data_IF_213332254749
#
_entry.id   IF_213332254749
#
_cell.length_a   1.000
_cell.length_b   1.000
_cell.length_c   1.000
_cell.angle_alpha   90.00
_cell.angle_beta   90.00
_cell.angle_gamma   90.00
#
_symmetry.space_group_name_H-M   'P 1'
#
loop_
_entity.id
_entity.type
_entity.pdbx_description
1 polymer ?
#
# COMPACT_ATOMS: atom_id res chain seq x y z
N UNK A 1 53.75 -69.21 2.49
CA UNK A 1 52.80 -69.70 1.61
C UNK A 1 51.95 -68.86 1.09
N UNK A 2 51.71 -68.27 0.33
CA UNK A 2 50.62 -67.38 -0.26
C UNK A 2 49.41 -68.12 -0.29
N UNK A 3 48.40 -67.59 -0.21
CA UNK A 3 46.89 -67.23 -1.11
C UNK A 3 46.13 -66.33 -1.34
N UNK A 4 45.79 -65.15 -1.83
CA UNK A 4 45.09 -64.55 -1.62
C UNK A 4 43.19 -64.71 -1.93
N UNK A 5 42.05 -63.97 -1.69
CA UNK A 5 40.85 -63.35 -1.75
C UNK A 5 40.35 -64.07 -3.18
N UNK A 6 38.73 -64.02 -2.77
CA UNK A 6 37.99 -62.68 -2.90
C UNK A 6 36.50 -62.86 -3.32
N UNK A 7 35.90 -61.14 -2.41
CA UNK A 7 34.51 -61.06 -2.82
C UNK A 7 33.60 -60.92 -1.72
N UNK A 8 33.44 -59.61 -1.49
CA UNK A 8 32.28 -58.95 -1.57
C UNK A 8 30.62 -59.16 -1.36
N UNK A 9 29.63 -58.63 -0.75
CA UNK A 9 29.62 -57.00 -0.26
C UNK A 9 28.49 -56.58 0.50
N UNK A 10 28.25 -55.13 0.63
CA UNK A 10 26.67 -55.06 0.86
C UNK A 10 25.94 -55.25 1.88
N UNK A 11 25.77 -54.66 3.16
CA UNK A 11 24.65 -54.38 3.88
C UNK A 11 24.54 -53.21 4.87
N UNK A 12 26.22 -52.30 4.84
CA UNK A 12 26.16 -51.51 5.55
C UNK A 12 25.65 -49.97 4.87
N UNK A 13 26.02 -49.85 3.42
CA UNK A 13 25.42 -48.51 2.74
C UNK A 13 24.11 -49.02 2.61
N UNK A 14 23.53 -49.96 2.67
CA UNK A 14 22.11 -49.88 2.36
C UNK A 14 21.49 -49.06 4.00
N UNK A 15 21.50 -49.85 4.56
CA UNK A 15 21.34 -48.97 6.23
C UNK A 15 21.90 -47.88 6.56
N UNK A 16 23.21 -47.62 6.04
CA UNK A 16 23.11 -45.61 5.92
C UNK A 16 22.15 -45.25 5.04
N UNK A 17 22.13 -45.42 3.48
CA UNK A 17 21.05 -45.01 2.69
C UNK A 17 18.98 -44.98 3.34
N UNK A 18 19.02 -46.04 4.13
CA UNK A 18 17.39 -46.46 4.74
C UNK A 18 17.50 -45.35 5.46
N UNK A 19 18.11 -44.98 6.90
CA UNK A 19 18.76 -43.99 7.25
C UNK A 19 19.01 -42.55 7.42
N UNK A 20 19.63 -42.20 5.89
CA UNK A 20 19.64 -40.96 5.43
C UNK A 20 18.51 -40.31 4.91
N UNK A 21 17.29 -41.42 4.36
CA UNK A 21 16.71 -41.08 3.44
C UNK A 21 15.18 -41.06 4.63
N UNK A 22 14.99 -41.57 5.58
CA UNK A 22 14.21 -40.93 6.95
C UNK A 22 14.76 -39.70 7.81
N UNK A 23 15.86 -39.71 8.06
CA UNK A 23 16.26 -38.22 8.51
C UNK A 23 16.24 -37.00 7.65
N UNK A 24 16.34 -37.11 6.68
CA UNK A 24 16.09 -36.05 5.20
C UNK A 24 14.87 -35.74 5.37
N UNK A 25 13.88 -36.39 5.68
CA UNK A 25 12.21 -35.70 5.65
C UNK A 25 12.10 -34.78 7.46
N UNK A 26 12.89 -35.71 8.60
CA UNK A 26 12.82 -34.80 9.98
C UNK A 26 14.30 -33.52 10.04
N UNK A 27 14.99 -34.12 9.51
CA UNK A 27 16.10 -32.63 9.13
C UNK A 27 15.90 -31.65 8.58
N UNK A 28 15.01 -31.59 7.21
CA UNK A 28 14.45 -31.10 6.65
C UNK A 28 12.92 -29.97 7.31
N UNK A 29 12.19 -30.60 8.26
CA UNK A 29 11.11 -30.12 8.76
C UNK A 29 11.41 -29.74 10.35
N UNK A 30 12.90 -29.79 10.71
CA UNK A 30 13.46 -28.95 11.51
C UNK A 30 14.61 -27.79 11.07
N UNK A 31 14.99 -27.74 10.14
CA UNK A 31 16.19 -26.40 9.48
C UNK A 31 15.05 -25.81 9.03
N UNK A 32 14.02 -26.41 8.24
CA UNK A 32 12.81 -25.22 8.09
C UNK A 32 11.88 -24.77 8.96
N UNK A 33 11.90 -25.07 10.16
CA UNK A 33 11.50 -24.40 11.12
C UNK A 33 12.38 -23.74 11.86
N UNK A 34 13.50 -24.02 12.22
CA UNK A 34 14.45 -22.95 12.05
C UNK A 34 15.23 -21.77 11.56
N UNK A 35 14.87 -22.48 10.28
CA UNK A 35 15.07 -20.95 9.39
C UNK A 35 14.35 -20.26 9.41
N UNK A 36 12.53 -20.63 9.21
CA UNK A 36 11.52 -19.91 9.41
C UNK A 36 11.12 -19.31 10.64
N UNK A 37 12.04 -19.97 11.69
CA UNK A 37 11.58 -19.15 13.73
C UNK A 37 11.56 -17.81 13.04
N UNK A 38 12.58 -17.34 12.52
CA UNK A 38 12.69 -15.64 12.94
C UNK A 38 11.69 -15.26 12.17
N UNK A 39 11.36 -15.58 11.35
CA UNK A 39 9.91 -14.66 10.53
C UNK A 39 8.68 -15.31 11.25
N UNK A 40 8.58 -16.62 11.43
CA UNK A 40 7.28 -17.01 12.29
C UNK A 40 6.97 -16.37 13.21
N UNK A 41 8.30 -16.15 14.25
CA UNK A 41 7.98 -15.05 15.63
C UNK A 41 7.77 -13.95 15.29
N UNK A 42 8.19 -13.05 13.69
CA UNK A 42 7.95 -11.37 13.29
C UNK A 42 6.59 -11.33 13.29
N UNK A 43 5.53 -13.40 12.67
CA UNK A 43 4.48 -12.89 11.93
C UNK A 43 3.53 -13.31 13.31
N UNK A 44 4.37 -14.11 14.37
CA UNK A 44 3.15 -14.30 15.73
C UNK A 44 2.91 -12.63 16.47
N UNK A 45 4.59 -12.28 16.48
CA UNK A 45 4.52 -10.93 17.29
C UNK A 45 3.04 -9.96 16.75
N UNK A 46 2.76 -10.17 15.72
CA UNK A 46 2.17 -9.28 15.02
C UNK A 46 0.63 -9.41 15.41
N UNK A 47 0.09 -10.21 15.47
CA UNK A 47 -1.20 -10.65 15.75
C UNK A 47 -2.22 -10.12 16.96
N UNK A 48 -2.26 -8.62 17.28
CA UNK A 48 -3.13 -8.56 18.06
C UNK A 48 -4.58 -8.96 17.78
N UNK A 49 -5.84 -9.24 18.74
CA UNK A 49 -7.02 -9.74 18.62
C UNK A 49 -8.02 -8.86 19.09
N UNK A 50 -9.21 -8.32 18.64
CA UNK A 50 -9.70 -7.46 19.39
C UNK A 50 -10.70 -7.99 20.16
N UNK A 51 -11.32 -7.34 21.16
CA UNK A 51 -12.38 -8.05 21.84
C UNK A 51 -14.13 -9.11 21.69
N UNK A 52 -13.59 -8.96 19.88
CA UNK A 52 -14.79 -10.48 19.41
C UNK A 52 -13.60 -11.56 19.23
N UNK A 53 -12.59 -11.94 19.50
CA UNK A 53 -11.76 -12.63 19.23
C UNK A 53 -11.53 -13.02 17.74
N UNK A 54 -11.48 -11.79 17.11
CA UNK A 54 -11.02 -11.58 15.31
C UNK A 54 -9.76 -11.10 15.25
N UNK A 55 -8.94 -11.39 14.47
CA UNK A 55 -7.47 -10.67 14.17
C UNK A 55 -8.25 -9.01 14.54
N UNK A 56 -7.22 -8.21 15.12
CA UNK A 56 -7.05 -6.70 15.06
C UNK A 56 -6.44 -6.45 13.35
N UNK A 57 -6.67 -5.07 13.23
CA UNK A 57 -6.30 -4.84 11.63
C UNK A 57 -6.08 -3.56 11.79
N UNK A 58 -4.86 -3.54 11.05
CA UNK A 58 -4.01 -2.00 11.02
C UNK A 58 -5.26 -0.87 10.63
N UNK A 59 -4.74 0.35 11.24
CA UNK A 59 -5.47 1.44 10.28
C UNK A 59 -4.76 2.41 10.65
N UNK A 60 -4.74 3.52 9.79
CA UNK A 60 -3.75 4.79 9.69
C UNK A 60 -5.08 5.91 10.49
N UNK A 61 -4.87 6.88 11.34
CA UNK A 61 -5.46 8.51 11.55
C UNK A 61 -4.82 9.46 10.86
N UNK A 62 -6.43 10.11 10.76
CA UNK A 62 -5.72 10.83 9.97
C UNK A 62 -6.29 12.49 10.77
N UNK A 63 -6.48 12.10 11.91
CA UNK A 63 -6.90 13.34 12.79
C UNK A 63 -5.31 13.90 12.61
N UNK A 64 -5.72 15.59 13.02
CA UNK A 64 -4.84 16.14 13.38
C UNK A 64 -3.81 16.40 14.34
N UNK A 65 -4.20 15.67 15.66
CA UNK A 65 -3.08 15.69 16.57
C UNK A 65 -2.72 14.30 16.38
N UNK A 66 -2.72 13.34 16.00
CA UNK A 66 -2.18 11.57 15.12
C UNK A 66 -2.25 11.70 13.92
N UNK A 67 -1.85 12.57 12.62
CA UNK A 67 -1.49 12.26 11.09
C UNK A 67 -0.51 11.14 10.95
N UNK A 68 -1.19 10.02 10.39
CA UNK A 68 -0.05 8.97 9.75
C UNK A 68 0.17 8.51 11.11
N UNK A 69 -0.80 8.25 12.08
CA UNK A 69 0.27 7.20 12.89
C UNK A 69 -1.28 6.28 13.09
N UNK A 70 -0.32 4.30 13.01
CA UNK A 70 -0.95 3.61 13.08
C UNK A 70 -1.38 2.65 14.24
N UNK A 71 -2.95 2.45 14.24
CA UNK A 71 -3.19 1.68 15.36
C UNK A 71 -3.90 0.64 14.91
N UNK A 72 -4.28 -0.60 15.90
CA UNK A 72 -4.53 -1.67 15.72
C UNK A 72 -6.20 -1.47 16.19
N UNK A 73 -7.57 -2.31 15.37
CA UNK A 73 -8.78 -1.79 16.09
C UNK A 73 -9.12 -2.84 15.37
N UNK A 74 -10.61 -2.87 15.74
CA UNK A 74 -11.26 -4.34 15.46
C UNK A 74 -11.76 -3.99 14.25
N UNK A 75 -11.62 -5.30 13.17
CA UNK A 75 -12.13 -5.05 11.49
C UNK A 75 -13.58 -4.77 11.19
N UNK A 76 -14.75 -5.03 12.23
CA UNK A 76 -16.09 -4.79 12.17
C UNK A 76 -16.30 -3.17 12.71
N UNK A 77 -15.63 -2.60 12.73
CA UNK A 77 -15.50 -1.07 13.57
C UNK A 77 -16.19 -0.69 12.69
N UNK A 78 -16.11 -0.58 11.24
CA UNK A 78 -16.52 0.36 10.04
C UNK A 78 -17.78 0.09 9.68
N UNK A 79 -18.57 -1.09 10.33
CA UNK A 79 -19.92 -1.64 10.14
C UNK A 79 -20.67 -1.12 11.19
N UNK A 80 -20.29 -0.40 12.35
CA UNK A 80 -21.26 0.15 13.38
C UNK A 80 -21.23 -1.13 14.52
N UNK A 81 -20.78 -2.46 14.00
CA UNK A 81 -21.21 -3.54 14.78
C UNK A 81 -19.51 -4.54 15.76
N UNK A 82 -18.58 -3.36 15.43
CA UNK A 82 -17.42 -3.46 16.06
C UNK A 82 -17.05 -3.81 17.87
N UNK A 83 -16.07 -4.12 18.32
CA UNK A 83 -15.90 -3.62 19.70
C UNK A 83 -15.27 -2.51 19.48
N UNK A 84 -14.65 -1.97 20.47
CA UNK A 84 -14.20 -0.56 20.76
C UNK A 84 -12.52 -1.16 20.90
N UNK A 85 -12.26 -2.02 20.83
CA UNK A 85 -10.68 -2.39 20.47
C UNK A 85 -10.02 -1.15 20.34
N UNK A 86 -8.82 -0.67 20.70
CA UNK A 86 -8.02 -0.48 20.20
C UNK A 86 -6.70 -0.12 20.81
N UNK A 87 -5.59 -0.16 20.05
CA UNK A 87 -4.10 -0.08 20.47
C UNK A 87 -2.93 0.55 19.68
N UNK A 88 -2.14 1.34 19.91
CA UNK A 88 -1.43 2.02 18.98
C UNK A 88 -0.66 1.24 18.87
N UNK A 89 -0.12 1.27 17.29
CA UNK A 89 1.11 0.29 16.97
C UNK A 89 2.27 1.29 16.52
N UNK A 90 1.86 2.26 16.14
CA UNK A 90 3.74 3.12 16.24
C UNK A 90 3.31 3.93 17.51
N UNK A 91 4.42 4.64 17.95
CA UNK A 91 4.86 5.04 19.18
C UNK A 91 4.52 6.44 18.72
N UNK A 92 4.06 7.62 19.89
CA UNK A 92 3.89 9.01 19.62
C UNK A 92 4.60 9.57 19.32
N UNK A 93 4.24 10.65 18.21
CA UNK A 93 4.54 11.80 17.57
C UNK A 93 5.03 12.86 18.09
N UNK A 94 6.58 13.35 18.20
CA UNK A 94 5.89 14.71 18.63
C UNK A 94 5.62 15.91 17.94
N UNK A 95 5.37 16.91 19.32
CA UNK A 95 4.45 17.53 18.83
C UNK A 95 5.02 18.95 17.68
N UNK A 96 6.62 18.72 17.69
CA UNK A 96 7.16 19.35 16.42
C UNK A 96 7.30 18.76 15.35
N UNK A 97 6.69 16.85 14.85
CA UNK A 97 6.76 16.82 14.04
C UNK A 97 5.33 17.39 13.92
N UNK A 98 4.38 16.90 14.90
CA UNK A 98 3.00 17.00 14.44
C UNK A 98 2.64 18.54 14.26
N UNK A 99 3.49 19.55 14.38
CA UNK A 99 2.96 21.13 13.86
C UNK A 99 3.83 20.71 12.46
N UNK A 100 4.62 20.24 12.03
CA UNK A 100 5.31 20.24 10.84
C UNK A 100 4.41 19.78 9.83
N UNK A 101 4.35 17.89 10.31
CA UNK A 101 3.12 17.74 9.01
C UNK A 101 2.44 18.80 8.54
N UNK A 102 1.26 18.82 9.88
CA UNK A 102 -0.14 19.83 10.04
C UNK A 102 0.04 20.83 8.83
N UNK A 103 1.46 21.59 9.32
CA UNK A 103 1.70 23.16 8.14
C UNK A 103 2.04 22.34 6.84
N UNK A 104 2.78 20.92 6.46
CA UNK A 104 2.98 20.88 5.25
C UNK A 104 1.43 20.19 4.72
N UNK A 105 0.41 19.71 5.13
CA UNK A 105 -0.76 19.74 4.84
C UNK A 105 -1.43 20.58 4.15
N UNK A 106 -1.93 21.74 4.94
CA UNK A 106 -2.12 23.26 5.14
C UNK A 106 -1.42 23.88 3.90
N UNK A 107 -0.19 23.37 3.20
CA UNK A 107 0.51 24.27 2.18
C UNK A 107 0.00 23.45 0.91
N UNK A 108 -0.13 21.83 1.04
CA UNK A 108 -0.69 21.28 0.22
C UNK A 108 -1.97 21.41 -0.77
N UNK A 109 -3.07 21.55 0.42
CA UNK A 109 -4.45 22.01 0.36
C UNK A 109 -4.57 23.29 -0.48
N UNK A 110 -3.71 24.36 0.05
CA UNK A 110 -3.81 26.00 -0.71
C UNK A 110 -3.01 25.45 -2.02
N UNK A 111 -1.93 24.49 -2.33
CA UNK A 111 -1.78 24.55 -3.47
C UNK A 111 -2.55 24.18 -4.73
N UNK A 112 -3.47 23.03 -4.07
CA UNK A 112 -4.21 22.08 -4.64
C UNK A 112 -5.36 23.37 -5.20
N UNK A 113 -5.99 23.98 -4.32
CA UNK A 113 -6.52 24.71 -4.37
C UNK A 113 -6.28 26.16 -5.20
N UNK A 114 -5.49 26.57 -5.39
CA UNK A 114 -4.64 27.46 -6.24
C UNK A 114 -4.62 26.53 -7.88
N UNK A 115 -4.12 25.38 -7.94
CA UNK A 115 -4.42 24.98 -9.55
C UNK A 115 -5.63 24.81 -8.96
N UNK A 116 -6.50 24.32 -8.96
CA UNK A 116 -8.04 24.01 -9.42
C UNK A 116 -8.56 25.56 -9.75
N UNK A 117 -8.45 26.60 -8.96
CA UNK A 117 -8.57 28.16 -9.68
C UNK A 117 -7.93 28.29 -10.89
N UNK A 118 -6.96 28.14 -10.93
CA UNK A 118 -6.30 28.44 -12.30
C UNK A 118 -6.66 27.56 -13.37
N UNK A 119 -7.17 26.47 -13.10
CA UNK A 119 -7.57 25.36 -14.10
C UNK A 119 -8.96 25.67 -14.77
N UNK A 120 -9.79 26.17 -13.75
CA UNK A 120 -11.21 27.23 -14.04
C UNK A 120 -10.85 28.27 -14.90
N UNK A 121 -9.62 29.04 -14.47
CA UNK A 121 -9.29 30.38 -15.18
C UNK A 121 -9.11 30.44 -16.85
N UNK A 122 -8.24 29.08 -16.65
CA UNK A 122 -8.05 28.74 -17.86
C UNK A 122 -9.32 28.28 -18.93
N UNK A 123 -9.81 27.44 -17.88
CA UNK A 123 -11.43 27.30 -18.54
C UNK A 123 -11.89 28.07 -19.03
N UNK A 124 -12.38 29.30 -18.37
CA UNK A 124 -13.02 29.99 -18.76
C UNK A 124 -12.71 30.91 -19.63
N UNK A 125 -11.30 31.70 -20.14
CA UNK A 125 -10.78 32.39 -21.08
C UNK A 125 -10.60 31.40 -22.34
N UNK A 126 -10.46 30.09 -22.24
CA UNK A 126 -10.79 29.11 -23.35
C UNK A 126 -12.44 28.88 -24.07
N UNK A 127 -13.23 29.39 -23.22
CA UNK A 127 -14.74 29.52 -23.81
C UNK A 127 -14.70 31.08 -24.17
N UNK A 128 -14.00 31.97 -23.62
CA UNK A 128 -14.37 33.23 -24.07
C UNK A 128 -13.57 33.73 -25.50
N UNK A 129 -12.34 32.75 -25.31
CA UNK A 129 -11.73 32.77 -26.94
C UNK A 129 -12.53 32.18 -28.10
N UNK A 130 -13.01 31.07 -27.61
CA UNK A 130 -13.93 30.75 -28.74
C UNK A 130 -15.12 31.47 -28.75
N UNK A 131 -15.86 32.36 -27.88
CA UNK A 131 -17.02 33.24 -27.90
C UNK A 131 -16.82 34.44 -28.64
N UNK A 132 -15.55 34.99 -28.21
CA UNK A 132 -15.05 36.28 -29.23
C UNK A 132 -14.84 35.66 -30.91
N UNK A 133 -14.24 34.47 -31.13
CA UNK A 133 -13.56 33.86 -32.00
C UNK A 133 -15.02 34.08 -33.33
N UNK A 134 -15.93 33.12 -32.88
CA UNK A 134 -17.28 32.60 -33.17
C UNK A 134 -17.76 33.85 -33.48
N UNK A 135 -17.70 35.36 -32.83
CA UNK A 135 -18.45 36.73 -33.21
C UNK A 135 -18.12 37.11 -33.98
N UNK A 136 -16.71 37.46 -34.31
CA UNK A 136 -15.71 38.09 -35.22
C UNK A 136 -15.83 36.99 -36.53
N UNK A 137 -15.81 35.88 -36.28
CA UNK A 137 -16.13 35.17 -37.55
C UNK A 137 -17.95 35.60 -38.64
N UNK A 138 -19.00 36.01 -37.43
CA UNK A 138 -20.05 36.30 -37.86
C UNK A 138 -20.69 37.90 -38.30
N UNK A 139 -19.09 38.46 -37.80
CA UNK A 139 -19.59 39.91 -38.07
C UNK A 139 -18.57 40.05 -39.55
N UNK A 140 -17.74 39.03 -39.97
CA UNK A 140 -16.98 39.40 -41.00
C UNK A 140 -17.89 38.58 -41.90
N UNK A 141 -18.90 37.10 -41.78
CA UNK A 141 -19.45 36.93 -42.85
C UNK A 141 -20.81 37.95 -43.33
N UNK A 142 -21.08 38.36 -42.22
CA UNK A 142 -22.08 39.55 -42.46
C UNK A 142 -21.68 40.91 -43.88
N UNK A 143 -20.34 40.92 -43.30
CA UNK A 143 -19.87 42.37 -44.07
C UNK A 143 -19.07 41.76 -45.40
N UNK A 144 -19.16 40.51 -45.34
CA UNK A 144 -18.85 40.03 -47.10
C UNK A 144 -19.64 40.25 -47.36
N UNK A 145 -20.76 39.55 -47.50
CA UNK A 145 -22.26 38.88 -47.50
C UNK A 145 -23.30 40.07 -48.17
N UNK A 146 -23.47 40.88 -47.08
CA UNK A 146 -24.49 41.77 -46.77
C UNK A 146 -24.54 42.93 -47.70
N UNK A 147 -22.85 43.15 -48.45
CA UNK A 147 -23.05 44.31 -49.50
C UNK A 147 -23.75 43.55 -50.81
N UNK A 148 -24.19 42.31 -50.91
CA UNK A 148 -24.43 41.47 -52.15
C UNK A 148 -25.53 41.34 -52.36
N UNK A 149 -26.55 41.79 -50.62
CA UNK A 149 -27.58 41.51 -50.99
C UNK A 149 -28.54 43.24 -50.75
N UNK A 150 -27.52 44.36 -51.49
CA UNK A 150 -27.99 45.84 -51.18
C UNK A 150 -27.52 46.41 -52.03
N UNK A 151 -27.61 45.58 -53.21
CA UNK A 151 -27.39 46.43 -54.98
C UNK A 151 -28.96 45.66 -55.47
#
# INVERSE_FOLDING_TARGET
MKFCFPYCTDTFLDIMNEVFFYKSLFVCSFIVILVSWPKIMEFIKGHEYCYCGLPAVVFTSWTTTNPGRRFYGCEKYKHGFGCEYFNWLDPEMTDRATIVINGLLRKLDRIESEKRLEDEFKGRRKLNGCSVACWLCLVVVVLLFGTSYWS
#
